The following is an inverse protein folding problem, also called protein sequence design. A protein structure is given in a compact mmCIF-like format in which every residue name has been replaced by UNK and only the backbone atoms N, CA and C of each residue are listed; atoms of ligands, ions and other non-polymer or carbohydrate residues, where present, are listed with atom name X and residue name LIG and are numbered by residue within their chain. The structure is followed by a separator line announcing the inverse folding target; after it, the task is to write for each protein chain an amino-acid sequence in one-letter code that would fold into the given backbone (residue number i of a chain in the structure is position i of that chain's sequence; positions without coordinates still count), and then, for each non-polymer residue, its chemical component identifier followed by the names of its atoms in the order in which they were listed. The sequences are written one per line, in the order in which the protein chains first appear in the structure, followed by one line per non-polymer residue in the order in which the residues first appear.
data_IF_924091783924
#
_entry.id   IF_924091783924
#
_cell.length_a   1.000
_cell.length_b   1.000
_cell.length_c   1.000
_cell.angle_alpha   90.00
_cell.angle_beta   90.00
_cell.angle_gamma   90.00
#
_symmetry.space_group_name_H-M   'P 1'
#
loop_
_entity.id
_entity.type
_entity.pdbx_description
1 polymer ?
#
# COMPACT_ATOMS: atom_id res chain seq x y z
N UNK A 1 27.42 9.70 39.85
CA UNK A 1 27.18 8.91 38.81
C UNK A 1 25.88 9.15 37.65
N UNK A 2 26.24 9.73 36.33
CA UNK A 2 25.27 10.19 35.76
C UNK A 2 24.99 8.73 34.85
N UNK A 3 23.88 8.04 35.43
CA UNK A 3 23.24 6.74 34.66
C UNK A 3 22.49 7.75 33.38
N UNK A 4 23.51 7.97 31.90
CA UNK A 4 22.38 8.43 30.90
C UNK A 4 21.86 6.84 30.60
N UNK A 5 20.77 7.13 29.63
CA UNK A 5 20.18 6.44 28.84
C UNK A 5 20.55 6.19 27.90
N UNK A 6 20.52 5.02 27.47
CA UNK A 6 21.16 5.36 25.54
C UNK A 6 20.03 6.20 24.88
N UNK A 7 19.05 6.25 24.94
CA UNK A 7 18.75 7.75 24.06
C UNK A 7 19.18 9.04 24.67
N UNK A 8 19.33 8.70 26.10
CA UNK A 8 20.33 10.14 26.37
C UNK A 8 21.53 10.12 25.82
N UNK A 9 22.60 8.92 25.71
CA UNK A 9 23.89 9.36 24.81
C UNK A 9 23.69 9.22 23.59
N UNK A 10 22.37 8.97 22.61
CA UNK A 10 22.27 9.52 21.52
C UNK A 10 22.08 10.71 21.18
N UNK A 11 21.01 11.38 22.68
CA UNK A 11 20.91 12.90 22.22
C UNK A 11 21.96 13.43 22.51
N UNK A 12 22.91 12.85 23.34
CA UNK A 12 24.04 14.11 23.70
C UNK A 12 25.23 14.34 22.58
N UNK A 13 25.31 12.85 21.66
CA UNK A 13 25.98 12.67 20.69
C UNK A 13 25.61 13.50 19.61
N UNK A 14 23.61 13.19 19.40
CA UNK A 14 23.76 13.66 17.87
C UNK A 14 23.48 15.80 18.38
N UNK A 15 23.65 16.18 19.68
CA UNK A 15 23.68 17.91 19.87
C UNK A 15 25.12 17.79 19.98
N UNK A 16 25.78 16.91 19.72
CA UNK A 16 27.90 17.33 20.03
C UNK A 16 28.41 17.52 18.63
N UNK A 17 29.19 18.46 19.02
CA UNK A 17 29.86 19.05 17.31
C UNK A 17 31.51 18.76 17.71
N UNK A 18 31.54 17.81 18.13
CA UNK A 18 33.25 16.86 18.11
C UNK A 18 33.39 16.09 17.01
N UNK A 19 34.18 16.01 16.48
CA UNK A 19 34.62 15.36 15.23
C UNK A 19 33.93 13.67 15.35
N UNK A 20 34.04 13.12 16.59
CA UNK A 20 34.16 11.79 17.04
C UNK A 20 32.77 11.52 16.83
N UNK A 21 31.76 12.49 17.20
CA UNK A 21 30.15 12.62 17.59
C UNK A 21 29.73 12.78 15.90
N UNK A 22 30.47 13.68 14.63
CA UNK A 22 30.21 13.32 13.31
C UNK A 22 30.38 12.00 12.93
N UNK A 23 31.15 11.36 12.80
CA UNK A 23 31.46 10.06 12.04
C UNK A 23 30.61 9.22 13.14
N UNK A 24 30.48 9.30 14.45
CA UNK A 24 29.70 8.48 14.80
C UNK A 24 27.60 8.69 13.84
N UNK A 25 27.55 9.83 13.75
CA UNK A 25 26.18 9.99 13.60
C UNK A 25 25.90 9.72 11.40
N UNK A 26 27.07 9.83 11.39
CA UNK A 26 27.52 9.53 9.73
C UNK A 26 27.54 8.21 10.07
N UNK A 27 28.15 7.22 11.20
CA UNK A 27 28.04 5.79 10.77
C UNK A 27 26.58 5.39 10.95
N UNK A 28 25.93 5.61 12.07
CA UNK A 28 24.56 5.32 12.42
C UNK A 28 23.80 5.98 10.98
N UNK A 29 24.17 6.93 10.53
CA UNK A 29 22.58 7.22 9.19
C UNK A 29 23.21 5.53 7.83
N UNK A 30 24.47 5.12 7.86
CA UNK A 30 24.68 4.24 7.30
C UNK A 30 24.19 2.99 7.47
N UNK A 31 23.92 2.61 8.97
CA UNK A 31 23.60 1.75 9.41
C UNK A 31 21.71 1.58 9.03
N UNK A 32 21.25 2.86 9.30
CA UNK A 32 19.78 3.02 9.40
C UNK A 32 19.80 3.04 7.70
N UNK A 33 20.28 3.51 6.83
CA UNK A 33 20.07 3.17 5.05
C UNK A 33 20.59 1.72 5.00
N UNK A 34 21.11 0.84 5.40
CA UNK A 34 21.28 -0.59 4.77
C UNK A 34 20.02 -1.06 6.08
N UNK A 35 19.81 -0.71 6.79
CA UNK A 35 18.34 -1.39 7.24
C UNK A 35 17.38 -1.06 6.66
N UNK A 36 16.99 0.08 6.25
CA UNK A 36 15.34 0.20 5.44
C UNK A 36 16.30 -0.62 3.53
N UNK A 37 17.35 -0.74 3.24
CA UNK A 37 17.63 -1.39 2.20
C UNK A 37 16.98 -2.85 2.36
N UNK A 38 18.10 -3.69 3.59
CA UNK A 38 17.65 -5.29 3.56
C UNK A 38 16.68 -5.12 3.88
N UNK A 39 15.50 -4.42 4.98
CA UNK A 39 14.61 -4.92 5.11
C UNK A 39 13.41 -3.81 3.98
N UNK A 40 13.41 -3.73 2.30
CA UNK A 40 13.26 -3.97 1.49
C UNK A 40 12.05 -2.35 1.89
N UNK A 41 12.36 -1.27 2.70
CA UNK A 41 11.74 -0.29 3.13
C UNK A 41 12.03 1.02 1.81
N UNK A 42 13.23 0.79 1.63
CA UNK A 42 13.45 1.84 0.64
C UNK A 42 12.97 1.34 -0.56
N UNK A 43 12.91 0.48 -1.47
CA UNK A 43 11.88 0.05 -2.41
C UNK A 43 10.53 -0.16 -1.89
N UNK A 44 9.75 -0.32 -0.53
CA UNK A 44 8.59 -0.17 -0.29
C UNK A 44 7.67 1.81 -0.33
N UNK A 45 8.85 2.45 -0.08
CA UNK A 45 8.71 3.70 -0.32
C UNK A 45 8.35 4.07 -1.70
N UNK A 46 9.35 3.49 -2.84
CA UNK A 46 9.04 4.24 -4.23
C UNK A 46 7.73 3.59 -4.85
N UNK A 47 7.80 2.05 -4.12
CA UNK A 47 6.15 1.33 -4.46
C UNK A 47 5.59 2.06 -3.99
N UNK A 48 5.62 2.88 -2.55
CA UNK A 48 4.34 3.24 -2.07
C UNK A 48 3.94 4.62 -2.74
N UNK A 49 5.06 5.47 -3.66
CA UNK A 49 4.74 6.42 -4.32
C UNK A 49 4.21 6.54 -5.94
N UNK A 50 4.25 4.85 -6.14
CA UNK A 50 4.14 4.44 -7.59
C UNK A 50 2.22 4.00 -7.63
N UNK A 51 2.17 3.18 -6.53
CA UNK A 51 0.74 2.82 -6.07
C UNK A 51 0.01 4.17 -5.96
N UNK A 52 0.15 5.08 -5.18
CA UNK A 52 -0.48 6.00 -5.06
C UNK A 52 -0.56 7.08 -6.63
N UNK A 53 -0.24 6.75 -7.50
CA UNK A 53 -0.23 7.23 -8.61
C UNK A 53 -0.97 6.44 -9.83
N UNK A 54 -0.98 4.98 -9.83
CA UNK A 54 -1.90 4.09 -9.96
C UNK A 54 -3.03 3.95 -9.67
N UNK A 55 -3.47 4.42 -8.43
CA UNK A 55 -4.37 4.79 -7.63
C UNK A 55 -5.54 5.60 -8.39
N UNK A 56 -4.58 6.89 -8.71
CA UNK A 56 -4.84 7.87 -9.55
C UNK A 56 -5.52 7.55 -10.94
N UNK A 57 -4.70 6.98 -10.96
CA UNK A 57 -5.24 6.27 -12.72
C UNK A 57 -6.39 5.74 -12.95
N UNK A 58 -6.18 4.55 -11.99
CA UNK A 58 -7.32 3.64 -11.98
C UNK A 58 -8.87 4.39 -11.31
N UNK A 59 -8.43 5.69 -10.26
CA UNK A 59 -10.09 6.24 -10.40
C UNK A 59 -10.50 7.23 -11.63
N UNK A 60 -9.27 7.64 -12.18
CA UNK A 60 -9.44 8.50 -13.70
C UNK A 60 -10.27 7.37 -14.50
N UNK A 61 -9.41 6.06 -14.42
CA UNK A 61 -10.10 5.42 -15.86
C UNK A 61 -11.70 4.89 -15.41
N UNK A 62 -12.32 4.62 -13.89
CA UNK A 62 -13.29 4.51 -13.54
C UNK A 62 -14.09 5.91 -13.93
N UNK A 63 -13.59 6.86 -13.63
CA UNK A 63 -14.65 8.11 -13.97
C UNK A 63 -15.09 8.67 -15.43
N UNK A 64 -13.87 7.96 -16.48
CA UNK A 64 -14.47 7.76 -17.96
C UNK A 64 -15.14 6.57 -18.22
N UNK A 65 -15.10 5.49 -17.45
CA UNK A 65 -15.60 4.63 -17.72
C UNK A 65 -16.77 4.44 -17.80
N UNK A 66 -17.70 5.03 -16.56
CA UNK A 66 -19.05 5.03 -16.24
C UNK A 66 -19.97 6.11 -16.97
N UNK A 67 -21.06 5.64 -16.96
CA UNK A 67 -22.10 6.49 -17.75
C UNK A 67 -22.38 7.77 -16.50
N UNK A 68 -22.28 7.59 -15.61
CA UNK A 68 -22.52 8.78 -14.92
C UNK A 68 -22.14 8.44 -13.18
N UNK A 69 -20.77 8.50 -13.09
CA UNK A 69 -19.44 8.44 -12.47
C UNK A 69 -20.39 9.55 -10.96
N UNK A 70 -20.35 8.58 -9.54
CA UNK A 70 -20.10 8.91 -8.40
C UNK A 70 -19.14 8.77 -7.40
N UNK A 71 -19.48 9.79 -6.44
CA UNK A 71 -18.54 9.50 -5.17
C UNK A 71 -18.54 8.06 -4.65
N UNK A 72 -20.09 7.32 -4.56
CA UNK A 72 -19.76 6.05 -4.52
C UNK A 72 -19.41 4.78 -5.08
N UNK A 73 -19.02 4.97 -6.47
CA UNK A 73 -18.46 4.03 -7.35
C UNK A 73 -17.02 4.11 -7.06
N UNK A 74 -16.43 5.00 -6.15
CA UNK A 74 -15.10 4.93 -5.98
C UNK A 74 -14.45 3.95 -4.73
N UNK A 75 -15.96 4.87 -3.87
CA UNK A 75 -15.49 3.84 -2.53
C UNK A 75 -16.05 2.23 -2.66
N UNK A 76 -16.96 1.96 -4.02
CA UNK A 76 -17.15 0.54 -4.00
C UNK A 76 -16.05 0.16 -4.79
N UNK A 77 -15.59 0.58 -5.47
CA UNK A 77 -14.11 0.13 -6.28
C UNK A 77 -12.99 -0.17 -4.89
N UNK A 78 -12.91 0.78 -4.31
CA UNK A 78 -11.69 0.49 -3.10
C UNK A 78 -12.13 -0.27 -2.17
N UNK A 79 -13.27 -0.28 -1.83
CA UNK A 79 -13.31 -1.62 -0.57
C UNK A 79 -13.38 -2.85 -1.62
N UNK A 80 -14.00 -3.25 -3.00
CA UNK A 80 -13.70 -4.41 -3.07
C UNK A 80 -12.42 -4.77 -3.33
N UNK A 81 -12.03 -3.68 -4.12
CA UNK A 81 -10.31 -4.48 -3.89
C UNK A 81 -9.35 -4.47 -2.75
N UNK A 82 -9.57 -3.74 -1.51
CA UNK A 82 -9.47 -4.08 -0.11
C UNK A 82 -9.99 -5.54 0.82
N UNK A 83 -10.99 -5.41 0.49
CA UNK A 83 -11.56 -6.84 0.65
C UNK A 83 -11.40 -8.25 0.00
N UNK A 84 -10.82 -8.27 -1.46
CA UNK A 84 -10.54 -9.31 -2.24
C UNK A 84 -8.95 -9.24 -1.68
N UNK A 85 -8.19 -8.36 -2.11
CA UNK A 85 -6.77 -8.51 -1.45
C UNK A 85 -6.72 -9.12 0.24
N UNK A 86 -7.88 -8.72 1.36
CA UNK A 86 -7.43 -9.58 2.11
C UNK A 86 -8.08 -11.07 2.53
N UNK A 87 -9.20 -11.13 1.31
CA UNK A 87 -9.63 -12.96 1.47
C UNK A 87 -8.34 -13.38 0.55
N UNK A 88 -7.48 -13.05 -0.22
CA UNK A 88 -6.27 -13.06 -0.70
C UNK A 88 -5.45 -13.75 -0.01
N UNK A 89 -4.85 -12.93 1.01
CA UNK A 89 -4.15 -12.91 2.10
C UNK A 89 -4.75 -14.15 3.46
N UNK A 90 -5.75 -14.97 3.31
CA UNK A 90 -6.36 -15.45 4.83
C UNK A 90 -7.15 -14.84 5.61
N UNK A 91 -7.32 -13.67 5.54
CA UNK A 91 -8.04 -12.52 6.58
C UNK A 91 -9.20 -12.47 6.45
N UNK A 92 -10.26 -12.58 7.36
CA UNK A 92 -11.70 -12.88 7.18
C UNK A 92 -12.20 -11.11 7.05
N UNK A 93 -11.64 -10.81 7.84
CA UNK A 93 -12.42 -9.49 7.52
C UNK A 93 -11.40 -8.75 6.89
N UNK A 94 -11.30 -7.85 6.19
CA UNK A 94 -11.21 -6.17 5.62
C UNK A 94 -10.02 -6.08 6.22
N UNK A 95 -8.72 -5.50 5.90
CA UNK A 95 -7.22 -4.96 6.03
C UNK A 95 -7.92 -3.56 5.25
N UNK A 96 -7.79 -2.62 6.13
CA UNK A 96 -7.53 -1.16 5.65
C UNK A 96 -6.40 -1.13 4.65
N UNK A 97 -6.59 -0.22 3.40
CA UNK A 97 -4.71 0.22 2.74
C UNK A 97 -3.92 0.70 3.85
N UNK A 98 -4.00 1.48 4.14
CA UNK A 98 -3.12 2.13 5.24
C UNK A 98 -2.42 0.94 6.16
N UNK A 99 -3.10 -0.11 6.44
CA UNK A 99 -2.81 -1.23 7.60
C UNK A 99 -1.90 -2.92 6.71
N UNK A 100 -2.17 -2.56 5.27
CA UNK A 100 -1.54 -3.45 4.20
C UNK A 100 -0.42 -3.66 4.40
N UNK A 101 0.28 -4.80 4.42
CA UNK A 101 1.58 -5.20 4.15
C UNK A 101 2.02 -4.72 2.71
N UNK A 102 3.52 -4.67 2.58
CA UNK A 102 4.14 -4.49 1.03
C UNK A 102 3.66 -5.41 -0.03
N UNK A 103 3.66 -6.70 0.55
CA UNK A 103 3.27 -7.95 -0.51
C UNK A 103 1.54 -7.70 -1.03
N UNK A 104 0.73 -6.95 -0.33
CA UNK A 104 -0.77 -7.28 0.01
C UNK A 104 -1.29 -5.54 -1.02
N UNK A 105 -0.05 -5.03 -0.80
CA UNK A 105 -0.37 -3.59 -1.68
C UNK A 105 -0.51 -4.40 -3.23
N UNK A 106 1.44 -4.60 -3.14
CA UNK A 106 1.00 -5.13 -4.68
C UNK A 106 0.40 -5.86 -5.19
N UNK A 107 -0.33 -6.89 -4.42
CA UNK A 107 -1.47 -7.26 -5.02
C UNK A 107 -2.55 -6.58 -5.51
N UNK A 108 -2.68 -5.49 -4.61
CA UNK A 108 -3.69 -4.96 -4.51
C UNK A 108 -4.00 -4.25 -5.94
N UNK A 109 -2.72 -3.59 -6.59
CA UNK A 109 -2.78 -3.11 -8.14
C UNK A 109 -3.59 -3.78 -9.19
N UNK A 110 -3.31 -4.60 -9.43
CA UNK A 110 -4.11 -5.49 -10.48
C UNK A 110 -5.62 -5.62 -9.91
N UNK A 111 -6.40 -6.09 -8.91
CA UNK A 111 -7.30 -6.14 -8.29
C UNK A 111 -7.83 -5.32 -8.36
N UNK A 112 -7.18 -4.16 -7.62
CA UNK A 112 -8.10 -2.58 -8.45
C UNK A 112 -8.67 -2.36 -9.93
N UNK A 113 -7.44 -2.60 -10.53
CA UNK A 113 -7.58 -2.39 -11.81
C UNK A 113 -8.13 -3.25 -12.83
N UNK A 114 -8.68 -4.72 -12.43
CA UNK A 114 -9.41 -5.83 -12.92
C UNK A 114 -11.00 -5.27 -12.26
N UNK A 115 -10.91 -4.87 -11.18
CA UNK A 115 -11.98 -4.06 -10.43
C UNK A 115 -12.96 -2.83 -10.68
N UNK A 116 -12.05 -2.23 -11.32
CA UNK A 116 -12.74 -1.01 -12.15
C UNK A 116 -13.17 -1.44 -13.76
N UNK A 117 -11.99 -2.18 -14.53
CA UNK A 117 -12.73 -2.90 -15.84
C UNK A 117 -14.04 -3.46 -15.85
N UNK A 118 -14.31 -4.30 -14.31
CA UNK A 118 -15.25 -4.74 -14.45
C UNK A 118 -16.50 -4.05 -14.39
N UNK A 119 -15.83 -2.90 -13.69
CA UNK A 119 -17.33 -2.34 -13.22
C UNK A 119 -18.00 -1.35 -14.21
N UNK A 120 -16.69 -1.07 -15.10
CA UNK A 120 -17.26 0.02 -16.19
C UNK A 120 -17.75 -0.62 -17.70
N UNK A 121 -17.03 -1.89 -17.69
CA UNK A 121 -17.81 -2.76 -18.27
C UNK A 121 -19.14 -3.21 -18.26
N UNK A 122 -19.39 -3.47 -16.75
CA UNK A 122 -20.91 -4.10 -16.30
C UNK A 122 -21.65 -2.47 -16.85
N UNK A 123 -21.59 -1.52 -16.44
CA UNK A 123 -22.32 -0.17 -16.29
C UNK A 123 -22.11 0.26 -17.94
N UNK A 124 -21.41 -0.41 -18.64
CA UNK A 124 -21.39 0.12 -20.29
C UNK A 124 -22.72 -0.71 -21.05
N UNK A 125 -22.47 -1.86 -20.41
CA UNK A 125 -22.96 -2.63 -21.33
C UNK A 125 -24.29 -3.12 -20.68
N UNK A 126 -24.14 -3.08 -19.41
CA UNK A 126 -25.99 -3.32 -18.60
C UNK A 126 -25.67 -4.45 -18.11
N UNK A 127 -24.36 -5.39 -17.77
CA UNK A 127 -24.96 -6.87 -17.65
C UNK A 127 -24.56 -6.76 -16.17
N UNK A 128 -25.63 -7.82 -15.95
CA UNK A 128 -26.53 -8.45 -15.04
C UNK A 128 -25.05 -9.62 -14.22
N UNK A 129 -24.53 -8.76 -13.97
CA UNK A 129 -23.39 -9.43 -13.16
C UNK A 129 -22.65 -8.57 -11.94
N UNK A 130 -22.57 -9.92 -10.38
CA UNK A 130 -21.69 -9.10 -9.11
C UNK A 130 -20.62 -8.60 -9.39
N UNK A 131 -20.54 -7.51 -9.54
CA UNK A 131 -18.42 -6.76 -9.40
C UNK A 131 -17.81 -7.39 -8.26
N UNK A 132 -18.40 -7.42 -7.00
CA UNK A 132 -18.08 -8.09 -5.88
C UNK A 132 -17.42 -9.49 -5.90
N UNK A 133 -18.47 -10.19 -5.97
CA UNK A 133 -18.41 -12.18 -6.12
C UNK A 133 -17.69 -12.10 -7.24
N UNK A 134 -17.55 -11.75 -8.28
CA UNK A 134 -16.81 -11.92 -9.18
C UNK A 134 -14.91 -11.92 -9.11
N UNK A 135 -15.19 -10.62 -8.34
CA UNK A 135 -13.60 -10.10 -8.24
C UNK A 135 -12.65 -11.13 -6.92
N UNK A 136 -13.86 -11.34 -5.66
CA UNK A 136 -13.55 -12.43 -4.80
C UNK A 136 -13.11 -13.90 -5.18
N UNK A 137 -14.49 -14.42 -6.18
CA UNK A 137 -13.99 -15.66 -6.55
C UNK A 137 -12.62 -15.47 -7.40
N UNK A 138 -12.43 -14.71 -8.59
CA UNK A 138 -10.99 -14.82 -9.05
C UNK A 138 -9.80 -14.75 -8.14
N UNK A 139 -10.12 -14.16 -7.10
CA UNK A 139 -8.80 -13.89 -6.34
C UNK A 139 -8.65 -15.30 -5.09
N UNK A 140 -9.76 -16.18 -4.97
CA UNK A 140 -9.89 -16.92 -3.84
C UNK A 140 -9.24 -18.04 -4.81
N UNK A 141 -9.21 -18.79 -5.58
CA UNK A 141 -8.58 -20.03 -6.91
C UNK A 141 -7.35 -19.68 -6.56
N UNK A 142 -6.36 -19.15 -6.60
CA UNK A 142 -4.91 -19.01 -6.21
C UNK A 142 -4.21 -19.21 -5.02
N UNK A 143 -5.36 -19.96 -3.82
CA UNK A 143 -4.76 -20.01 -2.52
C UNK A 143 -4.43 -22.21 -2.24
N UNK A 144 -4.88 -22.47 -3.49
CA UNK A 144 -4.37 -24.02 -3.62
C UNK A 144 -3.03 -24.86 -4.08
#
# INVERSE_FOLDING_TARGET
MLIISEYGIYNAVFSSNKPEAKDFKSWIFRVIKELRKASGYEGFEIFRMLDKEHQKEMMKKLQEGLKKPARVDFIKANTIANKAVSLKHGYPKMVKKADMAPEMLKDREPILADTVELMSVKDKYGLDVSVSDTIYKKNEEKVS
#
